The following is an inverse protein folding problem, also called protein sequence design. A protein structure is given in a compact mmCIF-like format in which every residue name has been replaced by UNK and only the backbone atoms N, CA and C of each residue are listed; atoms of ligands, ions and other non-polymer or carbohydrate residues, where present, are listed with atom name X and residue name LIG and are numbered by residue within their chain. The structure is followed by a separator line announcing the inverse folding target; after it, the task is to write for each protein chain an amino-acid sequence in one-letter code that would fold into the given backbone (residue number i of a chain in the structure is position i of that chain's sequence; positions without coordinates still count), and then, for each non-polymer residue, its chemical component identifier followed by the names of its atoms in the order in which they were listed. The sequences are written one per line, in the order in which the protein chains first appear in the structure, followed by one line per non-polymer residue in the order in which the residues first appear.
data_IF_292986413468
#
_entry.id   IF_292986413468
#
_cell.length_a   1.000
_cell.length_b   1.000
_cell.length_c   1.000
_cell.angle_alpha   90.00
_cell.angle_beta   90.00
_cell.angle_gamma   90.00
#
_symmetry.space_group_name_H-M   'P 1'
#
loop_
_entity.id
_entity.type
_entity.pdbx_description
1 polymer ?
#
# COMPACT_ATOMS: atom_id res chain seq x y z
N UNK A 1 72.67 24.88 -27.73
CA UNK A 1 71.70 24.26 -27.09
C UNK A 1 71.58 24.18 -25.59
N UNK A 2 71.07 26.05 -25.30
CA UNK A 2 70.58 25.71 -24.06
C UNK A 2 68.89 26.56 -23.76
N UNK A 3 68.36 26.34 -25.14
CA UNK A 3 66.79 26.85 -24.89
C UNK A 3 65.91 25.43 -25.12
N UNK A 4 66.38 24.66 -25.37
CA UNK A 4 65.55 23.15 -24.97
C UNK A 4 65.32 23.10 -23.93
N UNK A 5 66.29 23.22 -23.00
CA UNK A 5 66.10 22.30 -21.52
C UNK A 5 64.77 23.46 -20.49
N UNK A 6 64.66 24.29 -21.06
CA UNK A 6 64.01 25.05 -20.13
C UNK A 6 62.02 24.93 -20.37
N UNK A 7 61.79 24.63 -21.79
CA UNK A 7 60.75 24.15 -22.26
C UNK A 7 60.35 22.99 -21.95
N UNK A 8 61.13 21.83 -21.62
CA UNK A 8 61.18 20.64 -21.15
C UNK A 8 60.48 20.51 -19.55
N UNK A 9 61.04 21.21 -18.46
CA UNK A 9 60.96 21.40 -17.34
C UNK A 9 59.21 22.45 -16.88
N UNK A 10 58.87 22.85 -18.04
CA UNK A 10 57.69 24.16 -17.82
C UNK A 10 56.74 23.14 -18.36
N UNK A 11 56.84 21.86 -19.19
CA UNK A 11 55.86 21.09 -19.92
C UNK A 11 55.40 19.94 -18.32
N UNK A 12 56.45 19.43 -18.01
CA UNK A 12 56.33 18.46 -16.90
C UNK A 12 55.43 19.23 -15.61
N UNK A 13 55.76 20.45 -15.28
CA UNK A 13 55.00 20.88 -13.90
C UNK A 13 53.77 21.68 -14.46
N UNK A 14 53.21 21.58 -15.41
CA UNK A 14 52.24 21.98 -15.78
C UNK A 14 51.35 20.62 -15.21
N UNK A 15 51.84 19.62 -15.91
CA UNK A 15 51.07 18.34 -16.04
C UNK A 15 50.86 17.61 -14.07
N UNK A 16 52.26 18.09 -13.52
CA UNK A 16 51.77 17.88 -12.15
C UNK A 16 50.69 18.38 -11.49
N UNK A 17 50.39 19.31 -11.47
CA UNK A 17 49.13 20.49 -11.34
C UNK A 17 48.04 20.17 -11.69
N UNK A 18 47.48 19.14 -12.94
CA UNK A 18 45.96 19.05 -13.18
C UNK A 18 46.21 17.69 -12.87
N UNK A 19 46.70 16.76 -11.92
CA UNK A 19 46.90 15.54 -11.10
C UNK A 19 46.18 15.51 -9.92
N UNK A 20 46.31 16.62 -9.17
CA UNK A 20 46.10 17.10 -7.72
C UNK A 20 44.99 17.43 -7.08
N UNK A 21 43.67 17.37 -7.28
CA UNK A 21 42.19 17.34 -6.94
C UNK A 21 41.48 16.29 -6.92
N UNK A 22 41.60 15.37 -6.45
CA UNK A 22 40.52 14.11 -6.09
C UNK A 22 40.17 14.82 -4.62
N UNK A 23 39.13 15.73 -4.96
CA UNK A 23 38.27 16.11 -3.96
C UNK A 23 37.75 14.71 -3.04
N UNK A 24 38.22 14.84 -1.81
CA UNK A 24 37.40 13.37 -1.01
C UNK A 24 36.29 13.10 -1.26
N UNK A 25 35.65 12.34 -1.53
CA UNK A 25 34.47 12.10 -1.29
C UNK A 25 33.65 12.36 -0.29
N UNK A 26 33.11 12.83 0.35
CA UNK A 26 32.67 12.86 1.41
C UNK A 26 31.44 12.10 1.66
N UNK A 27 32.05 11.16 2.14
CA UNK A 27 31.22 9.59 2.71
C UNK A 27 30.54 10.13 3.75
N UNK A 28 30.35 10.78 4.45
CA UNK A 28 29.82 11.19 5.46
C UNK A 28 28.33 11.54 5.67
N UNK A 29 27.03 11.40 4.34
CA UNK A 29 26.63 11.47 4.05
C UNK A 29 25.53 10.27 4.12
N UNK A 30 25.89 9.27 5.05
CA UNK A 30 25.11 8.37 5.44
C UNK A 30 24.23 9.05 6.32
N UNK A 31 22.69 9.90 5.70
CA UNK A 31 21.71 9.94 6.85
C UNK A 31 21.50 8.85 7.70
N UNK A 32 21.42 8.45 8.38
CA UNK A 32 21.38 7.45 9.75
C UNK A 32 19.32 7.65 9.23
N UNK A 33 18.52 7.18 9.05
CA UNK A 33 17.48 7.31 9.36
C UNK A 33 16.99 7.41 10.36
N UNK A 34 16.44 8.25 10.71
CA UNK A 34 15.31 8.01 12.14
C UNK A 34 15.06 6.97 12.42
N UNK A 35 15.37 6.29 13.68
CA UNK A 35 14.46 4.86 13.96
C UNK A 35 13.04 5.16 13.37
N UNK A 36 13.05 3.77 12.69
CA UNK A 36 11.27 4.02 12.32
C UNK A 36 9.93 3.57 13.49
N UNK A 37 9.48 4.19 13.53
CA UNK A 37 8.29 3.84 14.88
C UNK A 37 7.76 2.82 14.33
N UNK A 38 7.90 1.47 15.50
CA UNK A 38 7.47 0.19 15.26
C UNK A 38 6.09 -0.02 16.10
N UNK A 39 4.87 -0.32 15.89
CA UNK A 39 3.94 0.04 16.29
C UNK A 39 3.27 -1.74 16.86
N UNK A 40 3.45 -2.31 18.00
CA UNK A 40 3.01 -3.72 17.80
C UNK A 40 1.42 -3.64 18.12
N UNK A 41 0.69 -4.81 17.01
CA UNK A 41 -0.74 -5.16 17.31
C UNK A 41 -1.05 -5.71 18.18
N UNK A 42 -2.37 -5.54 18.65
CA UNK A 42 -2.65 -6.69 19.33
C UNK A 42 -3.23 -7.89 18.50
N UNK A 43 -3.36 -8.97 19.10
CA UNK A 43 -3.39 -10.55 18.57
C UNK A 43 -5.25 -10.75 18.26
N UNK A 44 -5.22 -10.73 16.95
CA UNK A 44 -6.45 -10.77 15.84
C UNK A 44 -7.55 -11.93 17.05
N UNK A 45 -8.78 -11.49 17.06
CA UNK A 45 -9.77 -12.22 17.50
C UNK A 45 -9.99 -12.82 16.42
N UNK A 46 -10.18 -14.52 17.17
CA UNK A 46 -10.20 -15.58 16.01
C UNK A 46 -12.31 -15.99 16.03
N UNK A 47 -12.53 -15.27 16.76
CA UNK A 47 -13.95 -15.71 17.35
C UNK A 47 -14.38 -14.17 17.03
N UNK A 48 -16.08 -14.10 16.30
CA UNK A 48 -16.88 -12.80 16.71
C UNK A 48 -18.04 -12.77 16.77
N UNK A 49 -19.09 -12.24 16.60
CA UNK A 49 -20.43 -12.45 17.26
C UNK A 49 -21.18 -12.64 15.74
N UNK A 50 -20.64 -12.16 14.71
CA UNK A 50 -21.52 -11.96 13.17
C UNK A 50 -21.52 -13.15 12.66
N UNK A 51 -22.53 -13.61 12.27
CA UNK A 51 -21.86 -15.27 11.40
C UNK A 51 -21.07 -15.02 9.98
N UNK A 52 -20.71 -15.75 8.78
CA UNK A 52 -19.78 -16.15 7.59
C UNK A 52 -21.22 -15.13 6.88
N UNK A 53 -22.16 -16.01 6.97
CA UNK A 53 -23.31 -15.67 6.29
C UNK A 53 -23.91 -14.35 6.30
N UNK A 54 -24.01 -13.94 8.04
CA UNK A 54 -24.73 -12.65 8.20
C UNK A 54 -23.41 -11.89 7.37
N UNK A 55 -22.40 -11.59 7.71
CA UNK A 55 -21.18 -10.68 7.16
C UNK A 55 -21.40 -10.80 5.44
N UNK A 56 -21.16 -12.28 4.89
CA UNK A 56 -21.50 -12.02 3.47
C UNK A 56 -22.88 -10.71 3.06
N UNK A 57 -23.84 -11.44 3.40
CA UNK A 57 -25.04 -10.72 3.44
C UNK A 57 -25.02 -8.96 3.32
N UNK A 58 -24.77 -8.92 4.50
CA UNK A 58 -24.40 -7.08 4.84
C UNK A 58 -23.72 -6.87 4.24
N UNK A 59 -22.96 -7.51 3.45
CA UNK A 59 -21.58 -6.37 2.74
C UNK A 59 -21.77 -5.68 1.53
N UNK A 60 -21.49 -4.26 1.77
CA UNK A 60 -22.22 -3.56 0.44
C UNK A 60 -20.79 -2.39 0.16
N UNK A 61 -21.16 -1.69 -0.48
CA UNK A 61 -20.00 -0.94 -0.62
C UNK A 61 -20.28 0.79 -0.46
N UNK A 62 -19.34 1.08 1.26
CA UNK A 62 -19.99 2.23 1.41
C UNK A 62 -19.03 3.55 1.52
N UNK A 63 -19.19 4.04 0.87
CA UNK A 63 -18.33 5.35 0.16
C UNK A 63 -18.28 6.44 1.28
N UNK A 64 -19.37 7.06 1.77
CA UNK A 64 -19.14 8.28 2.72
C UNK A 64 -18.95 7.34 4.56
N UNK A 65 -17.99 8.28 4.83
CA UNK A 65 -17.86 8.04 6.13
C UNK A 65 -17.98 9.36 7.26
N UNK A 66 -17.81 8.79 8.43
CA UNK A 66 -18.16 9.86 9.11
C UNK A 66 -16.72 10.58 9.36
N UNK A 67 -15.82 10.31 9.13
CA UNK A 67 -13.64 10.90 9.10
C UNK A 67 -13.73 10.66 10.55
N UNK A 68 -13.88 9.42 11.67
CA UNK A 68 -13.77 9.02 12.96
C UNK A 68 -12.44 8.26 12.49
N UNK A 69 -11.64 8.10 13.50
CA UNK A 69 -10.32 7.38 13.25
C UNK A 69 -10.52 6.23 13.70
N UNK A 70 -10.04 4.81 13.21
CA UNK A 70 -10.06 3.58 13.50
C UNK A 70 -9.60 3.26 14.36
N UNK A 71 -9.30 2.43 15.50
CA UNK A 71 -9.03 2.19 16.65
C UNK A 71 -7.75 1.46 16.54
N UNK A 72 -6.47 1.52 17.06
CA UNK A 72 -4.97 0.24 16.43
C UNK A 72 -6.03 -0.99 16.44
N UNK A 73 -6.76 -1.92 17.07
CA UNK A 73 -7.16 -2.84 17.31
C UNK A 73 -8.04 -3.48 16.25
N UNK A 74 -8.72 -2.30 15.98
CA UNK A 74 -9.50 -2.40 13.93
C UNK A 74 -8.94 -2.61 13.05
N UNK A 75 -7.60 -1.37 12.83
CA UNK A 75 -6.71 -1.91 12.33
C UNK A 75 -5.82 -2.88 11.81
N UNK A 76 -5.47 -3.50 13.38
CA UNK A 76 -4.75 -4.92 13.71
C UNK A 76 -5.78 -6.12 13.44
N UNK A 77 -6.65 -6.10 13.57
CA UNK A 77 -7.48 -7.03 12.50
C UNK A 77 -8.50 -7.30 11.28
N UNK A 78 -8.10 -5.93 11.05
CA UNK A 78 -8.50 -5.45 9.12
C UNK A 78 -7.15 -6.06 8.13
N UNK A 79 -5.49 -6.07 9.41
CA UNK A 79 -4.77 -6.34 8.59
C UNK A 79 -4.38 -7.96 8.35
N UNK A 80 -4.47 -8.19 10.05
CA UNK A 80 -4.76 -9.94 10.27
C UNK A 80 -5.24 -10.56 8.84
N UNK A 81 -6.82 -10.24 8.87
CA UNK A 81 -7.58 -10.74 7.70
C UNK A 81 -7.47 -10.55 6.30
N UNK A 82 -6.71 -9.66 6.58
CA UNK A 82 -5.73 -9.28 4.69
C UNK A 82 -4.72 -10.15 4.29
N UNK A 83 -4.06 -10.26 5.31
CA UNK A 83 -2.55 -11.01 4.76
C UNK A 83 -2.24 -12.43 5.93
N UNK A 84 -1.97 -12.01 6.91
CA UNK A 84 -1.72 -12.86 8.19
C UNK A 84 -2.53 -14.18 8.63
N UNK A 85 -4.26 -13.96 7.85
CA UNK A 85 -5.23 -15.31 8.39
C UNK A 85 -4.56 -16.16 7.01
N UNK A 86 -4.35 -16.07 6.30
CA UNK A 86 -4.03 -16.81 4.64
C UNK A 86 -2.54 -17.35 4.52
N UNK A 87 -1.48 -16.90 5.28
CA UNK A 87 -0.09 -17.11 5.39
C UNK A 87 -0.15 -17.83 6.37
N UNK A 88 -0.69 -18.34 7.29
CA UNK A 88 -0.27 -19.85 8.09
C UNK A 88 -0.95 -20.88 7.23
N UNK A 89 -1.67 -20.51 6.50
CA UNK A 89 -1.90 -21.74 5.80
C UNK A 89 -1.01 -22.20 4.79
N UNK A 90 -0.22 -21.18 4.28
CA UNK A 90 0.72 -21.31 3.02
C UNK A 90 2.47 -21.87 4.12
N UNK A 91 1.91 -22.22 5.00
CA UNK A 91 3.32 -22.88 5.59
C UNK A 91 3.25 -24.29 5.79
N UNK A 92 1.51 -24.93 5.45
CA UNK A 92 1.69 -25.47 4.95
C UNK A 92 1.73 -26.63 3.78
N UNK A 93 1.62 -25.65 3.09
CA UNK A 93 2.12 -25.71 1.68
C UNK A 93 3.58 -25.86 1.48
N UNK A 94 4.03 -26.87 0.79
CA UNK A 94 5.02 -28.01 0.71
C UNK A 94 5.75 -27.53 -0.72
N UNK A 95 4.60 -26.74 -1.68
CA UNK A 95 4.87 -26.38 -3.34
C UNK A 95 6.07 -25.16 -3.52
N UNK A 96 5.89 -23.87 -2.08
CA UNK A 96 6.47 -22.78 -2.24
C UNK A 96 6.76 -22.06 -0.86
N UNK A 97 8.24 -21.89 -0.43
CA UNK A 97 8.39 -21.63 0.50
C UNK A 97 8.09 -19.79 0.69
N UNK A 98 7.34 -19.95 1.95
CA UNK A 98 6.50 -18.77 2.32
C UNK A 98 7.19 -17.36 2.28
N UNK A 99 8.66 -17.45 2.83
CA UNK A 99 9.23 -15.89 2.57
C UNK A 99 9.55 -15.17 1.06
N UNK A 100 9.54 -16.86 -0.31
CA UNK A 100 9.49 -16.13 -0.94
C UNK A 100 9.10 -15.49 -2.23
N UNK A 101 7.62 -15.54 -1.38
CA UNK A 101 5.82 -15.04 -2.12
C UNK A 101 5.33 -14.23 -1.46
N UNK A 102 6.26 -12.96 -0.42
CA UNK A 102 5.25 -11.89 -0.51
C UNK A 102 4.80 -11.69 -1.42
N UNK A 103 3.89 -11.48 -2.04
CA UNK A 103 3.61 -11.32 -3.30
C UNK A 103 2.78 -9.91 -3.28
N UNK A 104 2.32 -9.42 -2.27
CA UNK A 104 1.40 -8.10 -1.62
C UNK A 104 2.02 -7.38 -0.44
N UNK A 105 2.22 -6.56 -0.61
CA UNK A 105 2.23 -5.86 0.66
C UNK A 105 1.38 -4.66 1.01
N UNK A 106 0.83 -4.78 2.41
CA UNK A 106 -0.48 -3.80 2.52
C UNK A 106 0.36 -2.35 3.37
N UNK A 107 0.12 -1.16 2.74
CA UNK A 107 0.12 -0.13 3.39
C UNK A 107 -1.31 0.52 4.34
N UNK A 108 -0.87 1.15 5.33
CA UNK A 108 -2.12 2.01 6.19
C UNK A 108 -1.90 3.37 5.97
N UNK A 109 -2.78 4.05 5.34
CA UNK A 109 -2.74 5.29 5.59
C UNK A 109 -3.98 6.04 6.96
N UNK A 110 -3.02 6.49 7.65
CA UNK A 110 -4.29 7.23 8.65
C UNK A 110 -4.38 8.25 9.10
N UNK A 111 -4.54 8.72 9.94
CA UNK A 111 -4.52 10.59 10.54
C UNK A 111 -3.00 10.77 11.18
N UNK A 112 -2.92 9.59 11.37
CA UNK A 112 -1.17 9.45 12.40
C UNK A 112 -0.15 9.57 11.14
N UNK A 113 -0.52 9.08 10.14
CA UNK A 113 0.54 9.05 9.21
C UNK A 113 0.25 7.72 8.02
N UNK A 114 1.24 7.36 7.50
CA UNK A 114 1.39 6.12 6.38
C UNK A 114 2.36 5.00 7.12
N UNK A 115 1.65 3.57 7.15
CA UNK A 115 2.02 2.38 8.13
C UNK A 115 2.45 1.81 6.91
N UNK A 116 3.60 0.50 6.97
CA UNK A 116 3.74 -0.77 6.27
C UNK A 116 3.53 -1.72 7.12
N UNK A 117 2.10 -2.76 6.94
CA UNK A 117 2.03 -4.24 7.71
C UNK A 117 3.24 -5.30 7.61
N UNK A 118 3.44 -5.43 8.74
CA UNK A 118 4.43 -6.74 8.82
C UNK A 118 4.19 -7.86 9.37
N UNK A 119 3.58 -8.85 8.34
CA UNK A 119 2.29 -9.76 8.48
C UNK A 119 3.23 -11.07 9.50
N UNK A 120 4.61 -11.22 9.43
CA UNK A 120 5.17 -12.39 10.67
C UNK A 120 5.43 -11.68 11.94
N UNK A 121 5.28 -10.63 12.32
CA UNK A 121 5.94 -10.23 13.61
C UNK A 121 3.99 -9.12 14.09
N UNK A 122 3.23 -9.08 13.50
CA UNK A 122 2.03 -8.40 13.51
C UNK A 122 2.12 -7.04 14.13
N UNK A 123 3.03 -6.20 13.16
CA UNK A 123 3.38 -5.06 13.54
C UNK A 123 3.11 -3.75 12.40
N UNK A 124 3.01 -2.83 12.96
CA UNK A 124 3.04 -1.50 11.37
C UNK A 124 4.35 -0.77 11.99
N UNK A 125 4.84 -0.45 10.66
CA UNK A 125 6.12 -0.12 9.98
C UNK A 125 5.97 1.21 9.86
N UNK A 126 5.90 2.45 10.92
CA UNK A 126 5.78 3.70 10.42
C UNK A 126 6.79 4.29 8.84
N UNK A 127 6.39 4.35 7.81
CA UNK A 127 6.80 5.11 6.74
C UNK A 127 7.24 6.26 6.25
N UNK A 128 6.01 7.14 6.95
CA UNK A 128 5.53 8.44 7.28
C UNK A 128 4.78 8.90 8.03
N UNK A 129 4.78 10.10 8.77
CA UNK A 129 4.37 10.26 10.21
C UNK A 129 3.33 11.88 10.11
N UNK A 130 3.06 11.99 8.53
CA UNK A 130 2.03 12.68 8.31
C UNK A 130 0.35 12.04 7.17
N UNK A 131 -0.53 12.95 7.80
CA UNK A 131 -1.79 12.04 7.03
C UNK A 131 -1.46 12.69 5.16
N UNK A 132 -1.19 11.70 4.47
CA UNK A 132 -1.35 11.43 3.26
C UNK A 132 -2.82 11.33 2.58
N UNK A 133 -3.51 11.19 3.63
CA UNK A 133 -5.38 11.17 2.64
C UNK A 133 -5.88 12.42 1.58
N UNK A 134 -5.26 13.00 1.97
CA UNK A 134 -5.97 14.48 1.52
C UNK A 134 -5.04 14.43 -0.45
N UNK A 135 -3.74 13.94 0.01
CA UNK A 135 -2.80 13.78 -1.46
C UNK A 135 -3.35 12.72 -1.91
N UNK A 136 -3.82 11.56 -1.39
CA UNK A 136 -4.20 10.43 -2.11
C UNK A 136 -5.14 10.63 -2.31
N UNK A 137 -6.03 11.10 -1.94
CA UNK A 137 -7.65 11.43 -2.87
C UNK A 137 -7.21 12.39 -4.01
N UNK A 138 -6.33 12.77 -3.99
CA UNK A 138 -6.45 13.88 -5.62
C UNK A 138 -5.92 12.94 -6.73
N UNK A 139 -5.17 11.56 -6.18
CA UNK A 139 -4.98 10.65 -7.26
C UNK A 139 -6.08 9.51 -7.67
N UNK A 140 -7.02 10.03 -7.23
CA UNK A 140 -8.42 8.80 -7.49
C UNK A 140 -10.18 9.44 -7.78
N UNK A 141 -10.56 9.02 -8.49
CA UNK A 141 -11.97 9.69 -9.17
C UNK A 141 -12.74 9.43 -7.87
N UNK A 142 -12.48 8.92 -6.55
CA UNK A 142 -13.22 9.20 -5.22
C UNK A 142 -12.37 9.96 -4.34
N UNK A 143 -12.71 11.24 -4.06
CA UNK A 143 -11.89 11.79 -3.43
C UNK A 143 -12.76 11.79 -2.27
N UNK A 144 -13.87 12.03 -2.00
CA UNK A 144 -14.52 12.37 -1.03
C UNK A 144 -14.03 10.78 -0.32
N UNK A 145 -14.60 9.76 -0.85
CA UNK A 145 -14.25 8.18 -0.20
C UNK A 145 -12.62 8.26 0.85
N UNK A 146 -11.92 8.45 0.14
CA UNK A 146 -10.43 8.64 1.08
C UNK A 146 -10.48 9.76 1.48
N UNK A 147 -11.15 10.47 1.63
CA UNK A 147 -10.98 12.17 2.55
C UNK A 147 -11.28 11.88 3.65
N UNK A 148 -12.74 11.46 3.82
CA UNK A 148 -13.69 10.60 4.59
C UNK A 148 -13.69 9.28 5.82
N UNK A 149 -12.40 8.61 4.97
CA UNK A 149 -12.45 7.12 6.04
C UNK A 149 -11.31 7.15 6.41
N UNK A 150 -11.53 6.78 7.58
CA UNK A 150 -11.19 6.46 9.15
C UNK A 150 -9.28 6.01 8.80
N UNK A 151 -9.68 5.02 7.42
CA UNK A 151 -8.33 4.36 6.93
C UNK A 151 -8.34 4.28 5.68
N UNK A 152 -6.85 4.42 5.01
CA UNK A 152 -7.30 3.65 3.79
C UNK A 152 -6.07 2.99 3.59
N UNK A 153 -6.29 1.60 3.10
CA UNK A 153 -5.74 0.54 2.81
C UNK A 153 -4.88 0.06 1.55
N UNK A 154 -3.93 0.47 0.93
CA UNK A 154 -3.34 0.33 -0.13
C UNK A 154 -2.77 -0.96 -0.24
N UNK A 155 -3.23 -1.77 -1.50
CA UNK A 155 -2.40 -3.39 -1.83
C UNK A 155 -1.84 -2.99 -2.50
N UNK A 156 -0.73 -3.45 -2.47
CA UNK A 156 0.06 -3.12 -3.62
C UNK A 156 1.40 -4.30 -4.25
N UNK A 157 1.33 -4.91 -5.82
CA UNK A 157 2.20 -6.18 -5.66
C UNK A 157 3.37 -6.11 -6.62
N UNK A 158 3.87 -7.08 -6.48
CA UNK A 158 5.14 -7.33 -6.82
C UNK A 158 5.14 -8.45 -7.86
N UNK A 159 4.50 -7.36 -8.75
CA UNK A 159 4.61 -8.23 -10.15
C UNK A 159 6.02 -8.45 -10.79
N UNK A 160 6.87 -8.03 -10.77
CA UNK A 160 8.33 -7.94 -11.00
C UNK A 160 8.87 -9.29 -10.87
N UNK A 161 8.72 -9.80 -9.59
CA UNK A 161 9.25 -11.12 -8.87
C UNK A 161 8.45 -11.94 -9.01
N UNK A 162 7.39 -12.17 -9.55
CA UNK A 162 6.58 -13.10 -9.97
C UNK A 162 6.93 -13.83 -11.18
N UNK A 163 6.94 -12.04 -11.80
CA UNK A 163 7.07 -12.02 -13.76
C UNK A 163 8.63 -13.37 -14.00
N UNK A 164 9.24 -13.23 -12.66
CA UNK A 164 10.31 -13.44 -13.37
C UNK A 164 10.72 -15.36 -13.14
N UNK A 165 9.12 -16.12 -12.63
CA UNK A 165 9.24 -17.55 -12.51
C UNK A 165 7.62 -17.53 -13.51
N UNK A 166 6.58 -16.75 -13.46
CA UNK A 166 5.66 -17.10 -13.89
C UNK A 166 4.99 -16.03 -15.32
N UNK A 167 6.16 -15.44 -15.90
CA UNK A 167 6.02 -14.44 -17.40
C UNK A 167 4.54 -13.99 -17.49
N UNK A 168 4.04 -13.89 -18.27
CA UNK A 168 2.86 -12.92 -18.17
C UNK A 168 1.99 -13.70 -17.65
N UNK A 169 1.65 -14.69 -16.73
CA UNK A 169 0.78 -15.21 -15.72
C UNK A 169 0.83 -14.42 -14.29
N UNK A 170 2.33 -13.86 -14.31
CA UNK A 170 2.64 -12.92 -13.36
C UNK A 170 1.77 -11.67 -12.46
N UNK A 171 1.15 -10.71 -13.46
CA UNK A 171 0.26 -10.01 -13.19
C UNK A 171 -1.25 -10.48 -13.02
N UNK A 172 -1.96 -11.42 -13.13
CA UNK A 172 -3.12 -12.08 -13.05
C UNK A 172 -3.20 -12.68 -11.67
N UNK A 173 -2.20 -13.57 -11.51
CA UNK A 173 -1.77 -14.19 -10.24
C UNK A 173 -1.81 -13.28 -8.92
N UNK A 174 -0.90 -12.34 -9.15
CA UNK A 174 -1.01 -11.14 -8.13
C UNK A 174 -2.35 -10.44 -8.36
N UNK A 175 -3.39 -10.21 -9.30
CA UNK A 175 -4.78 -9.97 -9.52
C UNK A 175 -5.58 -10.73 -8.21
N UNK A 176 -5.49 -11.62 -9.07
CA UNK A 176 -6.15 -12.66 -8.09
C UNK A 176 -5.68 -12.90 -6.37
N UNK A 177 -4.64 -12.73 -6.00
CA UNK A 177 -4.33 -12.42 -4.46
C UNK A 177 -4.88 -11.35 -3.45
N UNK A 178 -4.64 -10.28 -4.80
CA UNK A 178 -5.06 -8.61 -4.44
C UNK A 178 -6.71 -8.69 -4.20
N UNK A 179 -7.49 -9.97 -4.71
CA UNK A 179 -8.95 -10.17 -4.85
C UNK A 179 -9.14 -10.52 -3.57
N UNK A 180 -8.21 -11.64 -3.27
CA UNK A 180 -8.86 -12.56 -1.39
C UNK A 180 -8.21 -11.85 -0.69
N UNK A 181 -7.11 -11.24 -1.03
CA UNK A 181 -6.60 -9.80 0.49
C UNK A 181 -7.89 -8.84 0.60
N UNK A 182 -8.10 -8.16 -0.90
CA UNK A 182 -9.04 -7.34 -0.54
C UNK A 182 -10.61 -7.67 -0.22
N UNK A 183 -11.45 -8.47 -0.68
CA UNK A 183 -12.76 -9.41 -0.07
C UNK A 183 -12.49 -10.14 1.35
N UNK A 184 -11.48 -10.15 1.98
CA UNK A 184 -11.09 -11.08 3.51
C UNK A 184 -11.41 -9.62 4.71
N UNK A 185 -10.45 -8.58 3.59
CA UNK A 185 -10.84 -7.22 4.51
C UNK A 185 -12.30 -6.38 4.84
N UNK A 186 -12.74 -6.69 3.31
CA UNK A 186 -14.00 -6.40 3.17
C UNK A 186 -15.21 -6.70 3.91
N UNK A 187 -14.95 -8.42 4.49
CA UNK A 187 -15.70 -9.50 5.73
C UNK A 187 -15.77 -8.61 6.99
N UNK A 188 -14.40 -8.74 7.02
CA UNK A 188 -13.60 -8.20 8.07
C UNK A 188 -14.52 -7.21 8.45
N UNK A 189 -14.62 -6.17 7.84
CA UNK A 189 -14.94 -4.61 8.43
C UNK A 189 -16.27 -4.90 8.42
N UNK A 190 -17.13 -5.22 7.88
CA UNK A 190 -18.39 -5.70 7.80
C UNK A 190 -18.39 -6.39 9.40
N UNK A 191 -18.08 -7.21 9.66
CA UNK A 191 -18.30 -7.90 11.17
C UNK A 191 -17.44 -7.41 11.89
N UNK A 192 -16.87 -5.85 12.14
CA UNK A 192 -16.93 -5.51 12.94
C UNK A 192 -17.83 -4.00 13.16
N UNK A 193 -18.77 -4.21 12.28
CA UNK A 193 -19.73 -2.64 11.64
C UNK A 193 -19.10 -1.84 11.35
N UNK A 194 -18.20 -1.55 10.75
CA UNK A 194 -17.98 -0.79 9.67
C UNK A 194 -17.90 -0.71 8.24
N UNK A 195 -17.60 0.22 7.56
CA UNK A 195 -18.11 0.26 6.54
C UNK A 195 -16.68 0.39 5.51
N UNK A 196 -16.80 -0.16 4.08
CA UNK A 196 -15.79 -0.38 3.62
C UNK A 196 -16.15 -0.19 2.14
N UNK A 197 -15.09 0.15 1.24
CA UNK A 197 -15.16 0.02 -0.26
C UNK A 197 -13.84 0.08 -0.73
N UNK A 198 -13.67 -0.97 -2.12
CA UNK A 198 -12.90 -0.57 -2.89
C UNK A 198 -12.52 -0.02 -3.79
N UNK A 199 -11.72 0.76 -4.32
CA UNK A 199 -11.27 1.92 -5.34
C UNK A 199 -10.01 0.79 -6.09
N UNK A 200 -10.61 1.06 -7.76
CA UNK A 200 -9.51 0.61 -8.68
C UNK A 200 -9.50 1.33 -10.01
N UNK A 201 -9.67 2.76 -9.76
CA UNK A 201 -10.21 3.66 -10.86
C UNK A 201 -8.46 5.28 -9.87
N UNK A 202 -7.53 5.03 -10.54
CA UNK A 202 -6.60 5.93 -9.80
C UNK A 202 -5.53 5.49 -10.61
N UNK A 203 -4.67 6.73 -10.83
CA UNK A 203 -3.29 6.74 -11.10
C UNK A 203 -2.53 6.33 -10.24
N UNK A 204 -1.92 5.46 -10.71
CA UNK A 204 -1.31 4.00 -10.24
C UNK A 204 0.52 4.85 -9.56
N UNK A 205 1.11 5.23 -10.71
CA UNK A 205 1.94 6.52 -10.22
C UNK A 205 2.53 7.36 -9.62
N UNK A 206 0.91 7.84 -9.01
CA UNK A 206 0.75 8.96 -8.20
C UNK A 206 0.64 8.13 -7.06
N UNK A 207 -0.35 7.67 -6.94
CA UNK A 207 -0.22 6.45 -5.66
C UNK A 207 1.15 5.93 -5.11
N UNK A 208 1.46 5.40 -5.99
CA UNK A 208 2.96 4.84 -5.49
C UNK A 208 4.19 5.67 -5.20
N UNK A 209 4.13 6.51 -5.69
CA UNK A 209 4.72 8.14 -5.19
C UNK A 209 4.22 8.55 -3.63
N UNK A 210 3.34 9.16 -3.60
CA UNK A 210 2.28 9.13 -2.60
C UNK A 210 2.50 8.59 -0.92
N UNK A 211 2.33 7.09 -1.63
CA UNK A 211 2.29 6.19 -0.54
C UNK A 211 3.71 5.98 -0.16
N UNK A 212 4.91 6.19 -0.79
CA UNK A 212 6.44 5.78 -1.19
C UNK A 212 6.31 4.36 -0.91
N UNK A 213 5.79 3.60 -1.90
CA UNK A 213 5.43 2.01 -2.52
C UNK A 213 6.90 1.73 -2.73
N UNK A 214 7.63 0.52 -2.50
CA UNK A 214 9.12 -0.09 -3.12
C UNK A 214 9.05 -0.21 -4.15
N UNK A 215 10.43 0.23 -4.46
CA UNK A 215 10.25 -0.24 -6.43
C UNK A 215 9.95 -1.60 -6.53
N UNK A 216 9.75 -1.79 -7.28
CA UNK A 216 9.07 -2.97 -7.87
C UNK A 216 7.61 -3.45 -7.55
N UNK A 217 7.28 -3.15 -6.72
CA UNK A 217 5.38 -2.87 -6.22
C UNK A 217 4.99 -2.14 -7.56
N UNK A 218 3.30 -2.62 -7.43
CA UNK A 218 2.66 -1.47 -8.03
C UNK A 218 1.36 -1.45 -7.31
N UNK A 219 0.76 -0.19 -7.34
CA UNK A 219 -0.85 -0.49 -6.62
C UNK A 219 -1.83 -1.08 -7.52
N UNK A 220 -2.23 -2.11 -6.71
CA UNK A 220 -3.61 -2.33 -7.39
C UNK A 220 -4.60 -2.21 -6.95
N UNK A 221 -5.23 -1.65 -5.92
CA UNK A 221 -6.61 -1.33 -5.67
C UNK A 221 -5.89 -0.58 -3.86
N UNK A 222 -6.82 0.34 -3.57
CA UNK A 222 -7.34 1.23 -2.43
C UNK A 222 -8.32 0.39 -1.75
N UNK A 223 -8.16 0.33 -0.75
CA UNK A 223 -9.73 -0.37 0.30
C UNK A 223 -9.92 0.89 1.37
N UNK A 224 -10.90 1.82 1.18
CA UNK A 224 -10.93 2.79 2.38
C UNK A 224 -12.28 2.19 3.40
N UNK A 225 -11.95 2.21 4.35
CA UNK A 225 -12.84 1.68 5.47
C UNK A 225 -13.11 2.65 6.68
N UNK A 226 -13.92 3.13 6.95
CA UNK A 226 -14.38 4.03 8.23
C UNK A 226 -15.98 3.42 9.32
N UNK A 227 -16.06 4.24 9.61
CA UNK A 227 -17.71 4.18 10.52
C UNK A 227 -18.27 5.17 9.23
N UNK A 228 -19.28 3.63 8.78
CA UNK A 228 -20.50 4.51 7.81
C UNK A 228 -21.21 5.47 8.31
N UNK A 229 -22.02 6.78 7.57
CA UNK A 229 -22.95 7.87 8.19
C UNK A 229 -24.22 7.14 7.23
N UNK A 230 -25.12 7.51 8.26
CA UNK A 230 -27.10 6.97 7.06
C UNK A 230 -27.03 7.89 5.92
N UNK A 231 -26.30 8.50 5.73
CA UNK A 231 -26.40 8.86 3.93
C UNK A 231 -25.79 8.03 3.24
N UNK A 232 -24.53 7.23 3.50
CA UNK A 232 -24.17 6.67 2.82
C UNK A 232 -25.12 5.17 1.90
N UNK A 233 -25.71 4.93 2.66
CA UNK A 233 -26.70 3.78 2.55
C UNK A 233 -27.53 3.98 1.06
N UNK A 234 -27.96 5.36 1.31
CA UNK A 234 -28.91 6.36 0.18
C UNK A 234 -28.34 6.18 -0.79
N UNK A 235 -26.82 6.85 -1.21
CA UNK A 235 -26.08 6.88 -2.55
C UNK A 235 -25.64 5.66 -2.89
N UNK A 236 -25.48 4.51 -2.14
CA UNK A 236 -25.22 3.52 -2.77
C UNK A 236 -26.44 3.00 -3.75
N UNK A 237 -27.68 3.39 -2.99
CA UNK A 237 -28.91 3.19 -3.92
C UNK A 237 -29.21 4.11 -5.04
N UNK A 238 -28.84 5.05 -5.20
CA UNK A 238 -29.16 5.83 -5.83
C UNK A 238 -28.06 5.69 -7.09
N UNK A 239 -26.60 5.00 -6.94
CA UNK A 239 -26.15 4.80 -7.95
C UNK A 239 -26.79 3.64 -8.38
N UNK A 240 -26.59 2.30 -7.98
CA UNK A 240 -27.33 1.54 -8.33
C UNK A 240 -28.81 1.97 -9.55
N UNK A 241 -29.37 2.53 -8.77
CA UNK A 241 -30.32 2.89 -9.60
C UNK A 241 -30.15 3.68 -11.02
N UNK A 242 -28.96 4.89 -11.19
CA UNK A 242 -28.90 5.17 -12.34
C UNK A 242 -27.82 4.00 -13.34
N UNK A 243 -27.06 3.54 -12.98
CA UNK A 243 -26.31 2.54 -13.70
C UNK A 243 -27.52 1.21 -14.24
N UNK A 244 -28.61 1.03 -13.90
CA UNK A 244 -29.78 0.06 -14.08
C UNK A 244 -30.32 1.05 -15.20
N UNK A 245 -30.29 2.30 -15.22
CA UNK A 245 -31.05 2.93 -15.83
C UNK A 245 -30.36 3.13 -17.50
N UNK A 246 -28.62 3.13 -17.63
CA UNK A 246 -27.74 2.95 -18.51
C UNK A 246 -28.09 2.02 -19.53
N UNK A 247 -28.11 0.54 -18.81
CA UNK A 247 -28.34 -0.72 -19.49
C UNK A 247 -29.60 -1.12 -19.80
N UNK A 248 -30.24 -0.27 -20.22
CA UNK A 248 -31.17 -0.32 -21.29
C UNK A 248 -31.09 0.15 -22.19
N UNK A 249 -30.40 -0.78 -23.55
CA UNK A 249 -30.60 -0.96 -24.54
C UNK A 249 -31.71 -1.48 -25.52
N UNK A 250 -32.80 -0.65 -26.52
CA UNK A 250 -33.94 -0.59 -26.68
C UNK A 250 -33.40 -1.66 -27.85
N UNK A 251 -34.21 -2.75 -27.90
CA UNK A 251 -34.21 -4.18 -28.72
C UNK A 251 -34.65 -3.31 -30.10
#
# INVERSE_FOLDING_TARGET
MKRFTILGIILICFAALCFGQRRPRDTSRRTRSAPKKIIQLTEPKLMGTMSFEEALSNRKNIRVFTGETLQLSQIGQLAWAGQRATMAQRELSTILSTEELNLLELYFATEEGLFKYRPTEHTLEQIYDQDIRSELSLATSMQETISTAGCDIIVAGNIRRLASRMRTRARTYTALEAGYTTQNILLQAVSMDLGATKIIDFNSKDVGRICRISRGLEPICIISVGYPTNQGDTETRQDAKNKRAVFIVPS
#
